data_IF_469161324752
#
_entry.id   IF_469161324752
#
_cell.length_a   1.000
_cell.length_b   1.000
_cell.length_c   1.000
_cell.angle_alpha   90.00
_cell.angle_beta   90.00
_cell.angle_gamma   90.00
#
_symmetry.space_group_name_H-M   'P 1'
#
loop_
_entity.id
_entity.type
_entity.pdbx_description
1 polymer ?
#
# COMPACT_ATOMS: atom_id res chain seq x y z
N UNK A 1 5.92 -2.57 20.55
CA UNK A 1 6.89 -3.41 20.32
C UNK A 1 7.05 -4.25 18.54
N UNK A 2 8.17 -4.42 18.33
CA UNK A 2 8.34 -5.15 17.24
C UNK A 2 9.62 -6.30 17.08
N UNK A 3 8.87 -7.64 17.49
CA UNK A 3 9.55 -9.15 17.35
C UNK A 3 9.92 -9.10 16.04
N UNK A 4 10.97 -9.44 16.12
CA UNK A 4 11.34 -10.32 14.42
C UNK A 4 12.09 -11.67 14.47
N UNK A 5 11.23 -12.45 13.36
CA UNK A 5 11.68 -14.00 13.48
C UNK A 5 12.39 -14.10 12.11
N UNK A 6 13.53 -14.48 12.09
CA UNK A 6 13.95 -15.10 10.60
C UNK A 6 13.13 -16.55 10.08
N UNK A 7 13.03 -16.27 8.85
CA UNK A 7 11.93 -17.45 8.09
C UNK A 7 13.11 -18.14 7.00
N UNK A 8 12.60 -19.35 6.84
CA UNK A 8 12.95 -19.71 5.47
C UNK A 8 12.84 -18.61 3.96
N UNK A 9 13.91 -18.21 3.45
CA UNK A 9 13.65 -17.38 2.27
C UNK A 9 12.86 -18.20 1.16
N UNK A 10 12.12 -17.64 0.67
CA UNK A 10 11.65 -18.24 -1.04
C UNK A 10 12.20 -18.30 -1.80
N UNK A 11 13.61 -17.30 -2.06
CA UNK A 11 14.37 -17.75 -3.20
C UNK A 11 15.87 -18.11 -2.25
N UNK A 12 16.67 -18.89 -3.48
CA UNK A 12 18.03 -19.39 -2.76
C UNK A 12 18.40 -18.25 -2.70
N UNK A 13 18.82 -16.82 -3.30
CA UNK A 13 19.37 -15.87 -2.58
C UNK A 13 18.57 -14.63 -1.72
N UNK A 14 18.44 -14.77 -0.34
CA UNK A 14 17.94 -13.57 -0.11
C UNK A 14 17.48 -13.57 1.53
N UNK A 15 17.22 -12.66 2.46
CA UNK A 15 17.19 -12.84 3.88
C UNK A 15 15.35 -12.76 3.98
N UNK A 16 14.58 -13.02 4.66
CA UNK A 16 13.52 -13.47 4.39
C UNK A 16 13.12 -12.96 6.54
N UNK A 17 12.58 -12.01 6.79
CA UNK A 17 11.84 -11.85 8.35
C UNK A 17 10.60 -11.72 8.58
N UNK A 18 10.41 -12.18 9.63
CA UNK A 18 8.53 -12.30 10.06
C UNK A 18 8.32 -11.24 11.52
N UNK A 19 8.17 -9.87 10.88
CA UNK A 19 7.82 -9.23 11.85
C UNK A 19 6.42 -9.15 12.42
N UNK A 20 6.45 -9.70 13.94
CA UNK A 20 4.89 -8.88 14.78
C UNK A 20 4.78 -7.87 15.82
N UNK A 21 3.85 -7.03 15.01
CA UNK A 21 3.89 -5.35 15.38
C UNK A 21 2.77 -5.36 15.95
N UNK A 22 3.23 -5.20 17.77
CA UNK A 22 1.63 -4.52 18.58
C UNK A 22 1.21 -3.07 17.70
N UNK A 23 0.32 -2.83 17.45
CA UNK A 23 -0.63 -1.42 17.02
C UNK A 23 -1.50 -0.89 17.96
N UNK A 24 -0.65 0.40 18.23
CA UNK A 24 -2.06 1.21 18.72
C UNK A 24 -3.02 1.33 18.38
N UNK A 25 -4.65 1.45 19.64
CA UNK A 25 -5.68 2.17 18.51
C UNK A 25 -5.47 2.91 17.75
N UNK A 26 -6.29 3.08 16.24
CA UNK A 26 -6.25 3.82 15.69
C UNK A 26 -5.34 4.15 14.86
N UNK A 27 -4.15 3.48 14.52
CA UNK A 27 -2.80 3.38 13.94
C UNK A 27 -3.36 2.70 12.50
N UNK A 28 -2.00 3.18 11.90
CA UNK A 28 -2.63 2.56 9.78
C UNK A 28 -1.19 1.86 9.99
N UNK A 29 -1.43 0.89 9.52
CA UNK A 29 -0.17 0.32 8.38
C UNK A 29 -0.53 0.37 7.24
N UNK A 30 0.71 1.27 6.03
CA UNK A 30 0.91 1.51 5.01
C UNK A 30 1.71 0.07 4.57
N UNK A 31 1.87 -0.07 4.03
CA UNK A 31 2.58 -1.47 2.75
C UNK A 31 2.42 -1.18 1.82
N UNK A 32 3.95 -0.93 1.17
CA UNK A 32 4.23 -0.81 -0.06
C UNK A 32 5.23 -1.63 -0.40
N UNK A 33 4.90 -2.28 -1.88
CA UNK A 33 5.40 -2.77 -2.95
C UNK A 33 6.02 -1.89 -4.25
N UNK A 34 7.32 -1.96 -4.94
CA UNK A 34 7.68 -0.97 -5.80
C UNK A 34 8.57 -1.90 -6.37
N UNK A 35 8.53 -1.68 -7.68
CA UNK A 35 9.75 -2.61 -8.65
C UNK A 35 10.07 -1.56 -9.96
N UNK A 36 11.45 -1.41 -9.76
CA UNK A 36 12.02 -0.67 -10.66
C UNK A 36 12.28 -1.87 -11.76
N UNK A 37 11.64 -1.13 -13.00
CA UNK A 37 12.13 -1.97 -14.48
C UNK A 37 13.42 -1.57 -15.22
N UNK A 38 14.11 -2.10 -15.96
CA UNK A 38 15.40 -2.06 -16.53
C UNK A 38 15.15 -0.16 -17.64
N UNK A 39 13.69 0.42 -17.71
CA UNK A 39 13.42 1.53 -18.15
C UNK A 39 13.44 2.57 -17.21
N UNK A 40 14.01 1.98 -16.17
CA UNK A 40 13.88 3.54 -14.84
C UNK A 40 12.23 3.68 -14.55
N UNK A 41 11.57 2.91 -14.57
CA UNK A 41 10.11 2.88 -14.40
C UNK A 41 10.13 2.53 -13.58
N UNK A 42 8.85 2.93 -12.44
CA UNK A 42 8.83 2.26 -11.10
C UNK A 42 7.45 1.94 -11.43
N UNK A 43 6.95 0.94 -10.93
CA UNK A 43 5.18 0.20 -10.86
C UNK A 43 5.12 -0.39 -9.24
N UNK A 44 4.53 0.01 -8.60
CA UNK A 44 3.51 -0.70 -7.08
C UNK A 44 2.35 -0.57 -7.07
N UNK A 45 2.20 -0.91 -6.09
CA UNK A 45 0.83 -0.72 -4.88
C UNK A 45 1.09 -0.25 -3.78
N UNK A 46 0.12 0.78 -3.50
CA UNK A 46 0.17 0.88 -1.56
C UNK A 46 -0.76 0.32 -1.49
N UNK A 47 -0.86 -0.30 0.02
CA UNK A 47 -1.73 -0.96 0.51
C UNK A 47 -1.83 -0.37 2.27
N UNK A 48 -2.96 0.02 2.70
CA UNK A 48 -3.68 0.63 3.74
C UNK A 48 -4.36 -0.15 4.79
N UNK A 49 -3.72 -0.41 6.12
CA UNK A 49 -4.73 -1.51 6.62
C UNK A 49 -5.13 -0.70 8.13
N UNK A 50 -5.76 -1.17 8.71
CA UNK A 50 -6.39 -0.46 10.07
C UNK A 50 -5.66 -1.26 11.24
N UNK A 51 -5.91 -0.83 12.22
CA UNK A 51 -5.65 -1.38 13.65
C UNK A 51 -6.04 -2.63 13.58
N UNK A 52 -7.06 -3.18 13.12
CA UNK A 52 -7.66 -3.95 13.30
C UNK A 52 -7.24 -5.21 11.85
N UNK A 53 -6.33 -4.88 11.09
CA UNK A 53 -6.07 -5.35 9.97
C UNK A 53 -6.37 -5.38 8.26
N UNK A 54 -7.93 -4.70 9.02
CA UNK A 54 -8.78 -5.07 7.42
C UNK A 54 -7.91 -3.61 6.41
N UNK A 55 -8.31 -4.13 5.34
CA UNK A 55 -7.51 -3.57 4.42
C UNK A 55 -8.85 -2.29 3.74
N UNK A 56 -8.31 -1.36 4.14
CA UNK A 56 -9.05 0.00 3.80
C UNK A 56 -9.13 0.95 2.85
N UNK A 57 -7.63 0.35 2.34
CA UNK A 57 -7.44 1.29 0.60
C UNK A 57 -6.24 0.63 -0.01
N UNK A 58 -6.61 0.33 -1.13
CA UNK A 58 -5.47 0.31 -2.39
C UNK A 58 -5.28 0.94 -3.54
N UNK A 59 -3.82 1.44 -3.73
CA UNK A 59 -4.10 2.18 -4.41
C UNK A 59 -2.90 1.28 -5.13
N UNK A 60 -2.80 1.75 -6.97
CA UNK A 60 -2.13 1.14 -7.81
C UNK A 60 -1.30 2.14 -8.73
N UNK A 61 0.35 2.25 -8.41
CA UNK A 61 0.68 3.74 -8.66
C UNK A 61 1.40 2.65 -10.53
N UNK A 62 1.24 3.06 -11.14
CA UNK A 62 1.61 2.85 -12.75
C UNK A 62 1.86 4.77 -13.65
N UNK A 63 3.05 4.06 -14.84
CA UNK A 63 2.75 5.50 -15.75
C UNK A 63 2.61 7.11 -15.01
N UNK A 64 3.47 6.60 -13.82
CA UNK A 64 3.11 8.35 -13.02
C UNK A 64 2.07 9.05 -12.52
N UNK A 65 0.97 7.58 -12.58
CA UNK A 65 -0.37 7.88 -12.13
C UNK A 65 -0.37 7.21 -11.25
N UNK A 66 -1.09 7.37 -9.88
CA UNK A 66 -1.91 6.82 -8.67
C UNK A 66 -3.04 6.67 -8.91
N UNK A 67 -4.21 5.37 -8.99
CA UNK A 67 -5.19 5.06 -9.24
C UNK A 67 -5.65 4.14 -7.86
N UNK A 68 -6.32 5.05 -6.66
CA UNK A 68 -6.61 4.83 -5.82
C UNK A 68 -8.46 3.52 -6.05
N UNK A 69 -7.74 2.60 -5.69
CA UNK A 69 -9.13 1.54 -5.59
C UNK A 69 -9.73 2.18 -4.48
N UNK A 70 -11.40 2.20 -4.27
CA UNK A 70 -12.50 1.63 -3.10
C UNK A 70 -11.53 2.63 -2.01
N UNK A 71 -11.38 4.28 -2.08
CA UNK A 71 -11.89 5.19 -1.27
C UNK A 71 -13.03 5.94 -0.70
N UNK A 72 -13.73 5.56 0.53
CA UNK A 72 -14.82 6.55 1.34
C UNK A 72 -14.36 7.33 1.82
N UNK A 73 -12.79 7.49 2.46
CA UNK A 73 -12.40 8.23 2.95
C UNK A 73 -11.21 9.24 3.10
N UNK A 74 -11.34 10.82 2.92
CA UNK A 74 -10.40 11.78 2.46
C UNK A 74 -9.01 11.97 3.15
N UNK A 75 -8.97 10.67 4.00
CA UNK A 75 -7.92 10.79 5.24
C UNK A 75 -6.99 10.09 4.34
N UNK A 76 -7.23 8.79 4.25
CA UNK A 76 -6.54 7.47 2.92
C UNK A 76 -5.87 8.11 2.10
N UNK A 77 -6.65 9.21 1.48
CA UNK A 77 -6.29 9.76 0.26
C UNK A 77 -4.72 10.73 0.44
N UNK A 78 -5.01 11.54 1.54
CA UNK A 78 -3.87 12.62 2.21
C UNK A 78 -3.12 11.51 2.75
N UNK A 79 -3.09 10.66 3.24
CA UNK A 79 -1.94 9.47 3.65
C UNK A 79 -0.74 9.12 2.33
N UNK A 80 -1.75 8.82 1.15
CA UNK A 80 -1.42 8.52 0.14
C UNK A 80 -0.61 9.54 -0.42
N UNK A 81 -0.98 10.57 -0.32
CA UNK A 81 0.03 11.68 -1.19
C UNK A 81 0.79 11.69 -0.11
N UNK A 82 1.09 12.26 0.85
CA UNK A 82 2.33 12.43 1.86
C UNK A 82 3.41 10.84 1.36
N UNK A 83 2.80 9.95 1.57
CA UNK A 83 4.00 9.07 1.34
C UNK A 83 4.54 8.68 -0.44
N UNK A 84 3.86 9.23 -1.28
CA UNK A 84 4.43 9.76 -2.49
C UNK A 84 5.26 10.93 -2.02
N UNK A 85 5.01 12.24 -1.63
CA UNK A 85 5.75 13.19 -1.23
C UNK A 85 7.12 12.90 -0.30
N UNK A 86 6.81 11.70 0.32
CA UNK A 86 8.18 11.28 1.19
C UNK A 86 9.28 10.48 0.73
N UNK A 87 8.75 9.93 -0.57
CA UNK A 87 9.31 8.59 -1.22
C UNK A 87 9.97 9.88 -2.70
N UNK A 88 10.08 11.04 -2.52
CA UNK A 88 10.54 11.62 -3.76
C UNK A 88 10.04 11.04 -5.39
N UNK A 89 8.77 10.24 -5.02
CA UNK A 89 8.31 9.83 -6.50
C UNK A 89 7.26 10.54 -7.29
N UNK A 90 7.67 10.46 -8.65
CA UNK A 90 7.26 11.86 -9.44
C UNK A 90 5.60 11.06 -9.54
N UNK A 91 4.40 12.18 -9.28
CA UNK A 91 2.84 11.82 -9.30
C UNK A 91 2.78 12.87 -10.55
N UNK A 92 2.00 12.42 -11.72
CA UNK A 92 1.57 13.38 -12.35
C UNK A 92 -0.34 13.45 -12.16
N UNK A 93 -1.06 12.74 -11.52
CA UNK A 93 -2.19 12.13 -11.64
C UNK A 93 -2.27 11.60 -10.56
N UNK A 94 -3.64 11.63 -9.65
CA UNK A 94 -4.22 10.48 -8.62
C UNK A 94 -5.84 10.93 -9.23
N UNK A 95 -5.92 9.36 -9.24
CA UNK A 95 -7.23 8.80 -9.91
C UNK A 95 -7.91 8.52 -8.93
N UNK A 96 -9.53 8.50 -8.50
CA UNK A 96 -10.46 7.45 -7.73
C UNK A 96 -11.19 6.67 -8.92
N UNK A 97 -11.15 5.39 -8.48
CA UNK A 97 -11.68 4.42 -9.45
C UNK A 97 -12.63 4.16 -8.34
N UNK A 98 -13.48 4.06 -8.19
CA UNK A 98 -14.96 3.41 -7.52
C UNK A 98 -15.70 2.40 -8.16
N UNK A 99 -15.12 1.35 -7.17
CA UNK A 99 -15.65 0.02 -8.06
C UNK A 99 -17.35 -0.08 -8.11
N UNK A 100 -18.15 -0.26 -9.30
CA UNK A 100 -19.62 0.14 -8.92
C UNK A 100 -19.68 -1.30 -8.38
N UNK A 101 -20.51 -0.77 -7.57
CA UNK A 101 -20.59 -2.12 -6.37
C UNK A 101 -21.61 -3.09 -6.84
N UNK A 102 -21.06 -4.16 -6.57
CA UNK A 102 -22.14 -5.22 -6.43
C UNK A 102 -23.32 -4.83 -5.64
N UNK A 103 -24.24 -4.79 -6.16
CA UNK A 103 -25.45 -4.98 -4.96
C UNK A 103 -25.98 -6.45 -4.97
N UNK A 104 -25.58 -6.84 -3.73
CA UNK A 104 -25.82 -7.98 -3.10
C UNK A 104 -27.26 -7.76 -2.89
N UNK A 105 -28.10 -8.43 -4.06
CA UNK A 105 -29.59 -8.79 -3.86
C UNK A 105 -30.10 -9.38 -2.75
N UNK A 106 -30.25 -9.35 -1.56
CA UNK A 106 -31.20 -9.45 -0.62
C UNK A 106 -32.77 -9.79 -1.08
#
# INVERSE_FOLDING_TARGET
MVEKVSTKPTYVEGISEMHKILLPDNAYVVYMDFILNLRKHIKGEVLIYGSDGRLLCRSVYRKLKVRVLDVDNPLLMNLIKCVFKSLKLPVKRYGVVRSGGKKEVS
#
